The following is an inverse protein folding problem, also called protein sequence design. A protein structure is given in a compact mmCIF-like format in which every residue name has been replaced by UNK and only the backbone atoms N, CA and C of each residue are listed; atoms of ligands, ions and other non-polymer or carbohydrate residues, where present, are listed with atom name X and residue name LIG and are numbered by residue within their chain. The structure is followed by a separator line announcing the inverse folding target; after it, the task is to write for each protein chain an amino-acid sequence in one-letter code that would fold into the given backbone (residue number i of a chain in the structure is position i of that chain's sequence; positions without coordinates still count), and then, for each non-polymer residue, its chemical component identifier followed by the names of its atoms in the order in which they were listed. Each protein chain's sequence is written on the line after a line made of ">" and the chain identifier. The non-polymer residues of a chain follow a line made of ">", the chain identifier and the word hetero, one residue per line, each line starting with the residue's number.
data_IF_659778155998
#
_entry.id   IF_659778155998
#
_cell.length_a   1.000
_cell.length_b   1.000
_cell.length_c   1.000
_cell.angle_alpha   90.00
_cell.angle_beta   90.00
_cell.angle_gamma   90.00
#
_symmetry.space_group_name_H-M   'P 1'
#
loop_
_entity.id
_entity.type
_entity.pdbx_description
1 polymer ?
#
# COMPACT_ATOMS: atom_id res chain seq x y z
N UNK A 1 5.12 45.75 13.08
CA UNK A 1 5.85 44.42 12.40
C UNK A 1 5.99 44.15 10.83
N UNK A 2 7.18 44.37 10.56
CA UNK A 2 6.61 44.16 8.60
C UNK A 2 7.05 42.84 8.40
N UNK A 3 5.48 42.02 7.81
CA UNK A 3 6.14 40.52 7.41
C UNK A 3 7.24 40.63 6.22
N UNK A 4 7.98 39.56 6.55
CA UNK A 4 9.33 39.43 5.23
C UNK A 4 8.23 39.01 3.49
N UNK A 5 7.04 38.34 4.12
CA UNK A 5 6.22 37.99 2.74
C UNK A 5 5.42 38.51 3.04
N UNK A 6 4.52 39.25 1.84
CA UNK A 6 3.19 39.93 1.71
C UNK A 6 2.43 39.24 1.42
N UNK A 7 2.62 37.42 0.57
CA UNK A 7 1.52 36.44 0.02
C UNK A 7 2.21 35.03 0.11
N UNK A 8 1.40 33.74 0.65
CA UNK A 8 2.24 32.55 0.05
C UNK A 8 2.31 32.99 -1.38
N UNK A 9 1.99 33.21 -2.08
CA UNK A 9 2.45 33.20 -3.47
C UNK A 9 3.94 33.69 -3.73
N UNK A 10 4.64 34.78 -2.68
CA UNK A 10 5.91 35.40 -2.53
C UNK A 10 6.03 34.72 -2.13
N UNK A 11 5.67 33.58 -0.96
CA UNK A 11 7.48 32.38 -0.71
C UNK A 11 7.15 31.44 -1.48
N UNK A 12 6.07 30.74 -2.31
CA UNK A 12 6.48 30.36 -3.40
C UNK A 12 7.26 30.87 -4.88
N UNK A 13 7.42 31.86 -5.19
CA UNK A 13 7.68 32.62 -6.09
C UNK A 13 8.18 33.65 -5.60
N UNK A 14 9.42 33.34 -4.77
CA UNK A 14 10.76 34.40 -4.53
C UNK A 14 11.79 34.60 -5.46
N UNK A 15 11.36 35.51 -6.17
CA UNK A 15 12.57 36.22 -7.44
C UNK A 15 13.84 35.22 -7.82
N UNK A 16 13.53 34.34 -8.58
CA UNK A 16 13.93 33.53 -9.19
C UNK A 16 14.35 32.01 -8.53
N UNK A 17 14.47 32.34 -6.77
CA UNK A 17 15.00 30.69 -6.06
C UNK A 17 14.00 29.54 -5.61
N UNK A 18 12.81 29.79 -5.55
CA UNK A 18 11.65 28.85 -5.57
C UNK A 18 11.73 27.76 -6.38
N UNK A 19 11.83 27.87 -7.47
CA UNK A 19 12.32 26.61 -8.94
C UNK A 19 13.06 25.68 -8.34
N UNK A 20 14.41 26.32 -8.21
CA UNK A 20 15.50 25.36 -7.77
C UNK A 20 15.34 24.41 -6.42
N UNK A 21 14.61 25.18 -4.85
CA UNK A 21 13.73 24.97 -4.15
C UNK A 21 13.14 23.43 -4.34
N UNK A 22 12.13 24.14 -5.28
CA UNK A 22 11.22 23.12 -5.76
C UNK A 22 11.66 21.82 -6.50
N UNK A 23 12.74 22.08 -7.06
CA UNK A 23 13.44 21.02 -7.80
C UNK A 23 14.32 20.10 -6.96
N UNK A 24 14.78 20.44 -5.73
CA UNK A 24 15.64 19.91 -4.86
C UNK A 24 14.44 18.89 -3.91
N UNK A 25 13.44 19.53 -3.32
CA UNK A 25 12.44 18.85 -2.77
C UNK A 25 11.74 17.99 -3.47
N UNK A 26 11.62 18.09 -4.92
CA UNK A 26 11.08 17.19 -5.47
C UNK A 26 11.98 15.72 -5.81
N UNK A 27 13.23 16.08 -5.95
CA UNK A 27 14.31 15.05 -5.83
C UNK A 27 14.50 14.56 -4.58
N UNK A 28 13.99 15.09 -3.65
CA UNK A 28 13.91 13.86 -2.18
C UNK A 28 12.78 13.51 -1.98
N UNK A 29 11.82 14.15 -2.35
CA UNK A 29 10.57 13.87 -1.91
C UNK A 29 9.66 12.38 -2.93
N UNK A 30 10.54 12.53 -4.43
CA UNK A 30 10.58 11.27 -5.41
C UNK A 30 11.04 10.13 -4.88
N UNK A 31 12.27 9.89 -4.42
CA UNK A 31 12.77 8.38 -3.60
C UNK A 31 11.87 8.39 -2.91
N UNK A 32 11.75 9.34 -1.61
CA UNK A 32 11.15 8.82 -0.90
C UNK A 32 10.16 8.17 -0.42
N UNK A 33 8.72 8.57 -1.64
CA UNK A 33 7.43 8.12 -1.88
C UNK A 33 7.57 7.29 -2.58
N UNK A 34 8.63 7.18 -3.60
CA UNK A 34 8.75 5.66 -4.31
C UNK A 34 9.12 4.59 -3.53
N UNK A 35 9.91 5.05 -2.59
CA UNK A 35 10.26 3.51 -1.61
C UNK A 35 9.31 3.21 -0.63
N UNK A 36 8.20 4.31 -0.13
CA UNK A 36 6.72 4.49 0.80
C UNK A 36 5.95 3.86 -0.45
N UNK A 37 5.76 4.19 -1.30
CA UNK A 37 5.05 3.08 -2.54
C UNK A 37 5.07 1.58 -2.21
N UNK A 38 6.97 1.38 -2.74
CA UNK A 38 6.86 0.06 -3.09
C UNK A 38 6.73 -0.38 -1.77
N UNK A 39 7.16 0.27 -0.41
CA UNK A 39 6.33 -0.65 0.31
C UNK A 39 5.15 -1.31 0.84
N UNK A 40 4.38 -0.07 0.52
CA UNK A 40 2.85 -0.56 0.93
C UNK A 40 2.43 -1.53 -0.55
N UNK A 41 2.87 -1.27 -1.58
CA UNK A 41 2.86 -2.64 -2.71
C UNK A 41 3.24 -3.54 -1.97
N UNK A 42 4.49 -3.53 -1.95
CA UNK A 42 4.98 -4.78 -0.96
C UNK A 42 4.44 -5.75 -0.03
N UNK A 43 3.89 -4.85 1.05
CA UNK A 43 2.82 -5.09 2.18
C UNK A 43 1.31 -5.57 1.66
N UNK A 44 0.67 -4.90 0.30
CA UNK A 44 -0.33 -5.52 -0.41
C UNK A 44 -0.12 -6.40 -1.19
N UNK A 45 0.94 -6.88 -1.84
CA UNK A 45 1.18 -8.24 -2.58
C UNK A 45 1.27 -9.27 -1.53
N UNK A 46 1.99 -8.81 -0.25
CA UNK A 46 1.91 -9.48 0.65
C UNK A 46 0.67 -10.64 1.16
N UNK A 47 -0.46 -9.81 1.21
CA UNK A 47 -1.82 -9.89 1.76
C UNK A 47 -2.39 -10.51 0.49
N UNK A 48 -2.48 -9.90 -0.94
CA UNK A 48 -3.03 -10.51 -1.36
C UNK A 48 -2.35 -12.15 -1.95
N UNK A 49 -0.79 -12.23 -1.56
CA UNK A 49 -0.96 -13.61 -1.91
C UNK A 49 -1.48 -14.51 -0.46
N UNK A 50 -1.53 -14.24 0.42
CA UNK A 50 -2.34 -15.06 1.63
C UNK A 50 -3.61 -15.03 1.62
N UNK A 51 -4.24 -13.98 0.66
CA UNK A 51 -5.61 -14.46 0.88
C UNK A 51 -5.90 -15.52 -0.14
N UNK A 52 -4.59 -15.49 -1.55
CA UNK A 52 -5.26 -16.77 -2.83
C UNK A 52 -4.83 -18.24 -2.13
N UNK A 53 -3.65 -17.69 -1.71
CA UNK A 53 -3.57 -19.38 -0.57
C UNK A 53 -4.95 -19.82 0.46
N UNK A 54 -5.49 -18.54 1.49
CA UNK A 54 -6.58 -18.83 2.09
C UNK A 54 -7.95 -19.39 0.98
N UNK A 55 -7.81 -18.86 -0.11
CA UNK A 55 -8.99 -19.32 -0.37
C UNK A 55 -9.13 -20.45 -1.23
N UNK A 56 -7.75 -21.43 -1.50
CA UNK A 56 -7.39 -22.84 -1.85
C UNK A 56 -7.59 -23.87 -0.25
N UNK A 57 -7.36 -23.23 0.73
CA UNK A 57 -7.44 -24.03 1.59
C UNK A 57 -8.85 -24.25 2.03
N UNK A 58 -9.37 -23.10 2.56
CA UNK A 58 -11.09 -23.02 2.75
C UNK A 58 -12.01 -24.06 1.87
N UNK A 59 -11.62 -23.67 0.15
CA UNK A 59 -12.35 -24.66 -0.57
C UNK A 59 -11.87 -26.84 0.12
N UNK A 60 -10.53 -26.60 -0.10
CA UNK A 60 -10.04 -28.09 0.80
C UNK A 60 -10.25 -28.45 2.34
N UNK A 61 -10.50 -27.17 3.16
CA UNK A 61 -11.30 -27.39 4.19
C UNK A 61 -12.62 -28.09 4.22
N UNK A 62 -13.49 -27.24 3.73
CA UNK A 62 -15.24 -27.63 2.94
C UNK A 62 -15.01 -28.75 2.60
N UNK A 63 -14.72 -29.18 1.40
CA UNK A 63 -14.82 -30.83 1.02
C UNK A 63 -14.34 -31.73 1.73
N UNK A 64 -13.30 -31.84 2.41
CA UNK A 64 -12.60 -32.36 4.08
C UNK A 64 -13.67 -32.69 4.78
N UNK A 65 -14.28 -31.73 5.28
CA UNK A 65 -15.73 -31.23 5.87
C UNK A 65 -17.04 -32.51 5.36
N UNK A 66 -17.14 -32.28 3.89
CA UNK A 66 -17.87 -33.05 3.39
C UNK A 66 -17.92 -34.64 3.40
N UNK A 67 -16.50 -35.44 3.68
CA UNK A 67 -15.98 -36.19 3.48
C UNK A 67 -15.85 -36.45 5.35
N UNK A 68 -15.65 -36.14 6.11
CA UNK A 68 -15.92 -35.94 7.14
C UNK A 68 -17.30 -36.45 7.98
N UNK A 69 -18.11 -35.91 7.46
CA UNK A 69 -19.74 -36.30 7.52
C UNK A 69 -20.18 -37.04 6.68
N UNK A 70 -18.93 -37.99 5.84
CA UNK A 70 -20.26 -39.20 5.81
C UNK A 70 -19.68 -40.62 6.40
N UNK A 71 -20.37 -40.71 7.33
CA UNK A 71 -19.96 -41.58 8.50
C UNK A 71 -20.87 -42.98 7.79
N UNK A 72 -19.72 -43.63 7.44
CA UNK A 72 -20.04 -45.30 7.75
C UNK A 72 -21.78 -45.70 8.28
N UNK A 73 -22.23 -45.75 7.40
CA UNK A 73 -23.92 -45.92 7.26
C UNK A 73 -24.37 -46.82 6.55
N UNK A 74 -23.66 -47.82 6.18
CA UNK A 74 -24.04 -49.20 5.71
C UNK A 74 -23.33 -50.76 5.76
N UNK A 75 -23.12 -50.41 7.44
CA UNK A 75 -22.42 -52.00 8.01
C UNK A 75 -24.44 -52.24 8.35
N UNK A 76 -24.79 -53.56 7.33
CA UNK A 76 -25.42 -54.99 7.30
C UNK A 76 -25.29 -55.98 6.47
#
# INVERSE_FOLDING_TARGET
>A
MTPAFASWHDFFAMGGYAFYVWLAVLCTVLPMLGLALHALLSHRRLLADIRQRDARERRLRAARRQHASEPTGEEK
#
